data_IF_723631441016
#
_entry.id   IF_723631441016
#
_cell.length_a   1.000
_cell.length_b   1.000
_cell.length_c   1.000
_cell.angle_alpha   90.00
_cell.angle_beta   90.00
_cell.angle_gamma   90.00
#
_symmetry.space_group_name_H-M   'P 1'
#
loop_
_entity.id
_entity.type
_entity.pdbx_description
1 polymer ?
#
# COMPACT_ATOMS: atom_id res chain seq x y z
N UNK A 1 26.00 -7.82 12.02
CA UNK A 1 24.79 -7.56 11.47
C UNK A 1 25.72 -6.66 10.87
N UNK A 2 26.53 -6.29 9.43
CA UNK A 2 26.37 -5.52 8.66
C UNK A 2 26.00 -6.45 7.40
N UNK A 3 24.29 -6.43 7.89
CA UNK A 3 23.66 -7.54 6.91
C UNK A 3 23.52 -6.82 5.68
N UNK A 4 23.37 -7.88 4.39
CA UNK A 4 23.87 -7.54 3.03
C UNK A 4 22.75 -6.70 2.55
N UNK A 5 22.48 -5.95 3.06
CA UNK A 5 21.37 -4.23 2.54
C UNK A 5 21.34 -4.32 1.19
N UNK A 6 22.60 -4.73 0.32
CA UNK A 6 22.37 -4.62 -1.10
C UNK A 6 21.37 -6.09 -1.82
N UNK A 7 21.51 -7.16 -0.95
CA UNK A 7 21.01 -8.39 -0.87
C UNK A 7 19.47 -7.99 -0.16
N UNK A 8 19.49 -7.84 0.59
CA UNK A 8 17.83 -7.45 1.15
C UNK A 8 16.62 -6.30 -0.08
N UNK A 9 17.39 -5.16 -0.63
CA UNK A 9 17.07 -4.74 -1.45
C UNK A 9 16.46 -5.33 -2.63
N UNK A 10 17.65 -6.11 -3.44
CA UNK A 10 17.27 -6.64 -4.59
C UNK A 10 16.00 -7.72 -4.12
N UNK A 11 15.99 -8.32 -3.01
CA UNK A 11 14.82 -9.42 -2.80
C UNK A 11 13.31 -8.21 -2.93
N UNK A 12 13.54 -7.43 -2.01
CA UNK A 12 12.55 -5.99 -1.80
C UNK A 12 11.80 -5.94 -3.53
N UNK A 13 13.26 -5.63 -4.39
CA UNK A 13 12.86 -5.34 -5.31
C UNK A 13 12.13 -6.30 -6.46
N UNK A 14 12.79 -7.53 -6.02
CA UNK A 14 12.29 -9.23 -6.90
C UNK A 14 10.80 -8.97 -6.53
N UNK A 15 10.26 -9.16 -5.29
CA UNK A 15 9.20 -8.97 -4.32
C UNK A 15 7.94 -8.04 -5.33
N UNK A 16 8.38 -7.02 -5.14
CA UNK A 16 7.54 -5.72 -5.86
C UNK A 16 7.62 -6.13 -7.62
N UNK A 17 8.69 -6.75 -8.22
CA UNK A 17 8.42 -6.90 -10.03
C UNK A 17 6.99 -8.11 -9.89
N UNK A 18 7.39 -9.10 -8.60
CA UNK A 18 6.77 -10.32 -8.66
C UNK A 18 5.01 -9.90 -8.86
N UNK A 19 4.65 -8.65 -7.88
CA UNK A 19 3.52 -8.45 -7.91
C UNK A 19 3.05 -7.21 -8.85
N UNK A 20 4.17 -6.78 -10.11
CA UNK A 20 3.71 -5.94 -11.11
C UNK A 20 2.08 -5.83 -11.59
N UNK A 21 2.42 -6.92 -12.06
CA UNK A 21 0.96 -7.11 -12.78
C UNK A 21 -0.17 -6.90 -11.22
N UNK A 22 -0.55 -6.93 -10.54
CA UNK A 22 -1.65 -7.41 -9.77
C UNK A 22 -1.54 -5.63 -9.16
N UNK A 23 -0.58 -4.86 -8.82
CA UNK A 23 -0.40 -3.36 -8.11
C UNK A 23 -0.79 -2.90 -9.76
N UNK A 24 -0.17 -2.72 -10.82
CA UNK A 24 -0.62 -1.53 -12.20
C UNK A 24 -2.28 -2.49 -12.23
N UNK A 25 -2.78 -3.30 -12.17
CA UNK A 25 -4.21 -3.71 -12.21
C UNK A 25 -4.88 -2.58 -11.49
N UNK A 26 -4.39 -2.98 -9.96
CA UNK A 26 -5.18 -2.00 -8.65
C UNK A 26 -5.18 -0.42 -9.24
N UNK A 27 -4.12 -0.26 -9.63
CA UNK A 27 -3.52 1.62 -9.54
C UNK A 27 -4.74 1.84 -11.02
N UNK A 28 -4.70 0.99 -12.14
CA UNK A 28 -5.11 1.21 -13.70
C UNK A 28 -7.29 1.16 -12.37
N UNK A 29 -7.30 -0.12 -11.82
CA UNK A 29 -8.97 0.31 -11.24
C UNK A 29 -9.21 1.17 -10.45
N UNK A 30 -8.19 1.76 -9.69
CA UNK A 30 -8.26 3.06 -8.48
C UNK A 30 -8.67 4.11 -9.72
N UNK A 31 -7.92 4.33 -10.54
CA UNK A 31 -8.08 5.73 -11.88
C UNK A 31 -8.96 5.97 -12.46
N UNK A 32 -9.76 4.13 -12.86
CA UNK A 32 -11.09 4.50 -13.96
C UNK A 32 -12.42 4.40 -12.85
N UNK A 33 -11.58 4.51 -11.34
CA UNK A 33 -13.32 4.90 -10.60
C UNK A 33 -13.19 6.18 -10.01
N UNK A 34 -12.56 7.52 -10.29
CA UNK A 34 -12.44 8.70 -9.45
C UNK A 34 -13.14 8.56 -8.07
N UNK A 35 -13.01 9.10 -7.18
CA UNK A 35 -13.77 9.40 -5.85
C UNK A 35 -12.78 10.60 -5.38
N UNK A 36 -13.98 11.25 -4.61
CA UNK A 36 -13.49 12.80 -4.54
C UNK A 36 -13.00 12.27 -2.94
N UNK A 37 -12.30 13.37 -1.95
CA UNK A 37 -11.85 13.58 -0.42
C UNK A 37 -13.06 13.29 0.59
N UNK A 38 -13.13 11.74 1.14
CA UNK A 38 -14.02 11.62 2.29
C UNK A 38 -14.77 10.92 1.52
N UNK A 39 -14.91 10.62 -0.04
CA UNK A 39 -16.14 9.85 -0.52
C UNK A 39 -15.52 8.26 -1.33
N UNK A 40 -13.86 8.25 -0.94
CA UNK A 40 -13.05 7.29 -1.87
C UNK A 40 -13.09 5.66 -1.12
N UNK A 41 -13.86 5.34 -0.90
CA UNK A 41 -14.95 3.89 -0.18
C UNK A 41 -14.64 3.24 -0.87
N UNK A 42 -14.57 3.12 -2.28
CA UNK A 42 -13.98 1.93 -2.93
C UNK A 42 -12.22 1.63 -3.23
N UNK A 43 -11.49 2.68 -3.50
CA UNK A 43 -10.16 3.24 -3.49
C UNK A 43 -9.90 2.13 -1.86
N UNK A 44 -10.69 3.00 -0.99
CA UNK A 44 -9.69 2.60 0.40
C UNK A 44 -10.13 1.13 0.72
N UNK A 45 -11.40 0.49 0.09
CA UNK A 45 -11.47 -1.05 0.47
C UNK A 45 -10.75 -1.95 -0.34
N UNK A 46 -10.03 -1.53 -1.58
CA UNK A 46 -9.68 -2.13 -2.38
C UNK A 46 -8.55 -2.36 -2.18
N UNK A 47 -7.59 -1.10 -1.97
CA UNK A 47 -5.87 -0.77 -0.69
C UNK A 47 -6.10 -1.85 0.52
N UNK A 48 -7.20 -2.02 1.34
CA UNK A 48 -6.87 -2.16 2.38
C UNK A 48 -7.27 -3.37 2.16
N UNK A 49 -7.72 -4.47 0.93
CA UNK A 49 -8.47 -5.54 1.06
C UNK A 49 -7.41 -6.21 0.92
N UNK A 50 -6.26 -5.62 -0.28
CA UNK A 50 -4.87 -6.02 -0.84
C UNK A 50 -4.27 -6.33 0.22
N UNK A 51 -4.03 -5.50 1.17
CA UNK A 51 -3.05 -5.75 2.46
C UNK A 51 -3.30 -6.80 3.15
N UNK A 52 -4.71 -6.91 3.29
CA UNK A 52 -5.52 -7.99 4.29
C UNK A 52 -5.32 -9.57 3.62
N UNK A 53 -5.21 -9.31 2.05
CA UNK A 53 -5.10 -10.90 1.51
C UNK A 53 -3.53 -10.93 1.67
N UNK A 54 -2.63 -10.37 1.83
CA UNK A 54 -1.15 -10.19 1.50
C UNK A 54 -0.86 -10.43 3.57
N UNK A 55 -2.06 -10.74 4.24
CA UNK A 55 -1.68 -11.22 5.83
C UNK A 55 -1.22 -9.93 6.29
N UNK A 56 -1.18 -8.80 6.24
CA UNK A 56 -1.84 -7.43 7.03
C UNK A 56 -2.36 -7.30 7.83
N UNK A 57 -2.67 -7.12 9.21
CA UNK A 57 -3.35 -6.69 10.06
C UNK A 57 -3.61 -5.62 9.64
N UNK A 58 -5.24 -5.39 9.28
CA UNK A 58 -5.80 -4.44 8.80
C UNK A 58 -6.63 -3.76 9.53
N UNK A 59 -6.98 -2.32 9.88
CA UNK A 59 -7.86 -1.70 10.29
C UNK A 59 -8.62 -1.23 9.87
N UNK A 60 -9.76 -1.06 9.29
CA UNK A 60 -10.58 -0.24 8.03
C UNK A 60 -12.29 -0.21 8.79
N UNK A 61 -12.97 0.60 9.15
CA UNK A 61 -12.23 2.21 9.04
C UNK A 61 -11.45 2.09 10.43
N UNK A 62 -10.52 3.46 10.00
CA UNK A 62 -9.31 4.21 10.92
C UNK A 62 -9.49 5.48 11.44
N UNK A 63 -8.85 5.98 12.10
CA UNK A 63 -9.05 7.17 12.77
C UNK A 63 -10.12 7.91 12.64
N UNK A 64 -11.49 7.56 12.53
CA UNK A 64 -12.70 8.04 12.78
C UNK A 64 -13.22 8.40 11.13
N UNK A 65 -12.41 8.30 10.38
CA UNK A 65 -12.52 8.48 8.92
C UNK A 65 -12.86 6.91 8.23
N UNK A 66 -14.52 7.02 7.25
CA UNK A 66 -15.05 5.60 7.13
C UNK A 66 -13.77 5.03 6.29
N UNK A 67 -13.58 5.64 5.26
CA UNK A 67 -12.78 5.68 4.35
C UNK A 67 -10.95 5.39 4.30
N UNK A 68 -10.93 5.47 5.71
CA UNK A 68 -8.99 5.55 5.88
C UNK A 68 -9.17 4.21 6.66
N UNK A 69 -7.70 3.45 6.39
CA UNK A 69 -7.45 2.51 6.84
C UNK A 69 -6.13 2.36 7.63
N UNK A 70 -5.65 1.52 8.44
CA UNK A 70 -4.38 1.31 9.13
C UNK A 70 -3.83 -0.64 8.76
N UNK A 71 -2.78 -0.82 8.09
CA UNK A 71 -2.54 -1.74 7.64
C UNK A 71 -0.88 -1.87 8.60
N UNK A 72 -1.15 -2.95 9.46
CA UNK A 72 0.30 -3.50 10.02
C UNK A 72 0.98 -5.26 9.80
N UNK A 73 1.88 -4.98 9.81
CA UNK A 73 2.87 -6.26 9.70
C UNK A 73 4.18 -5.99 10.67
N UNK A 74 4.33 -7.33 11.75
CA UNK A 74 5.74 -7.10 12.07
C UNK A 74 6.32 -8.01 12.05
N UNK A 75 8.02 -7.50 11.14
CA UNK A 75 8.98 -8.60 11.55
C UNK A 75 10.00 -8.72 12.89
N UNK A 76 9.58 -7.89 13.45
CA UNK A 76 10.27 -8.91 14.78
C UNK A 76 10.35 -7.26 16.11
N UNK A 77 11.68 -7.03 16.80
CA UNK A 77 11.59 -5.63 17.20
C UNK A 77 12.53 -4.69 16.75
N UNK A 78 12.20 -3.93 16.36
CA UNK A 78 12.95 -2.38 15.26
C UNK A 78 12.07 -1.32 15.64
N UNK A 79 12.56 -0.29 14.80
CA UNK A 79 11.74 0.98 14.12
C UNK A 79 10.61 0.56 13.40
N UNK A 80 9.32 1.13 14.01
CA UNK A 80 7.96 1.03 12.92
C UNK A 80 8.09 2.24 11.94
N UNK A 81 8.70 2.10 10.85
CA UNK A 81 8.02 2.56 9.37
C UNK A 81 7.18 2.52 8.94
N UNK A 82 6.03 3.73 8.61
CA UNK A 82 4.97 4.14 7.47
C UNK A 82 5.04 4.49 6.35
N UNK A 83 4.46 3.93 5.53
CA UNK A 83 4.05 4.25 4.15
C UNK A 83 2.74 5.05 4.08
N UNK A 84 2.28 6.20 3.81
CA UNK A 84 1.80 6.80 3.76
C UNK A 84 0.79 6.86 2.17
N UNK A 85 -0.18 6.31 1.96
CA UNK A 85 -1.08 6.06 1.13
C UNK A 85 -2.04 6.98 0.85
N UNK A 86 -2.46 7.57 -0.35
CA UNK A 86 -3.15 8.46 -0.83
C UNK A 86 -4.25 8.33 -2.34
N UNK A 87 -5.16 8.25 -2.18
CA UNK A 87 -6.39 7.68 -3.12
C UNK A 87 -7.38 8.25 -3.47
N UNK A 88 -7.63 9.55 -2.81
CA UNK A 88 -8.92 10.45 -3.60
C UNK A 88 -8.51 11.37 -4.31
N UNK A 89 -9.25 11.75 -6.00
CA UNK A 89 -9.09 12.00 -6.83
C UNK A 89 -10.21 13.58 -6.87
N UNK A 90 -9.24 14.33 -7.78
CA UNK A 90 -9.62 16.10 -8.12
C UNK A 90 -11.40 15.73 -8.91
N UNK A 91 -12.32 17.08 -8.07
CA UNK A 91 -13.59 16.83 -8.81
C UNK A 91 -13.53 16.98 -10.14
N UNK A 92 -14.51 16.32 -11.40
CA UNK A 92 -14.14 16.42 -12.84
C UNK A 92 -12.89 16.55 -13.68
N UNK A 93 -11.82 16.06 -12.93
CA UNK A 93 -10.41 15.69 -13.73
C UNK A 93 -9.53 14.39 -13.02
N UNK A 94 -10.70 13.89 -12.19
CA UNK A 94 -10.27 12.29 -11.84
C UNK A 94 -8.65 12.11 -11.21
N UNK A 95 -8.04 11.61 -11.21
CA UNK A 95 -6.73 11.22 -10.37
C UNK A 95 -5.65 11.75 -11.40
N UNK A 96 -5.81 13.42 -11.76
CA UNK A 96 -5.20 13.94 -12.30
C UNK A 96 -3.73 14.61 -11.91
N UNK A 97 -3.85 14.01 -10.26
CA UNK A 97 -2.34 14.71 -9.27
C UNK A 97 -1.59 13.19 -8.90
N UNK A 98 -2.53 11.73 -9.58
CA UNK A 98 -1.65 10.44 -9.69
C UNK A 98 -1.79 9.73 -8.26
N UNK A 99 -3.06 10.15 -7.45
CA UNK A 99 -3.12 9.35 -6.42
C UNK A 99 -3.33 7.93 -6.28
N UNK A 100 -3.80 7.36 -7.69
CA UNK A 100 -3.92 6.23 -7.53
C UNK A 100 -2.71 5.57 -7.62
N UNK A 101 -1.76 6.19 -8.48
CA UNK A 101 -0.24 5.75 -7.94
C UNK A 101 0.76 5.69 -6.84
N UNK A 102 0.14 6.87 -5.99
CA UNK A 102 0.72 6.82 -4.84
C UNK A 102 0.33 6.04 -4.18
N UNK A 103 -1.39 5.49 -3.63
CA UNK A 103 -1.85 4.69 -3.18
C UNK A 103 -1.71 3.29 -3.03
N UNK A 104 -0.91 2.97 -4.39
CA UNK A 104 -0.59 1.58 -4.69
C UNK A 104 1.05 1.26 -4.93
N UNK A 105 1.99 2.35 -4.76
CA UNK A 105 3.28 2.56 -4.78
C UNK A 105 3.29 2.12 -3.16
N UNK A 106 2.92 3.11 -2.41
CA UNK A 106 2.91 2.79 -0.71
C UNK A 106 2.52 1.50 -0.35
N UNK A 107 1.39 0.81 -1.03
CA UNK A 107 1.06 -0.39 -0.85
C UNK A 107 1.86 -1.39 -1.01
N UNK A 108 3.01 -1.47 -2.47
CA UNK A 108 3.71 -2.16 -3.23
C UNK A 108 4.96 -1.96 -2.19
N UNK A 109 5.25 -1.30 -1.49
CA UNK A 109 6.50 -1.08 -0.67
C UNK A 109 6.31 -1.63 0.34
N UNK A 110 5.16 -1.56 1.31
CA UNK A 110 4.73 -2.56 2.06
C UNK A 110 4.55 -3.43 1.90
N UNK A 111 4.31 -4.42 0.87
CA UNK A 111 4.34 -5.59 0.81
C UNK A 111 5.43 -6.54 0.24
N UNK A 112 6.29 -5.10 -0.36
CA UNK A 112 8.03 -5.88 -0.35
C UNK A 112 8.50 -5.89 0.19
N UNK A 113 8.56 -5.09 1.10
CA UNK A 113 8.96 -5.27 2.83
C UNK A 113 8.44 -6.63 3.71
N UNK A 114 7.37 -6.71 3.66
CA UNK A 114 6.60 -7.69 4.34
C UNK A 114 6.91 -9.46 3.47
N UNK A 115 7.65 -9.39 2.08
CA UNK A 115 7.96 -10.45 1.82
C UNK A 115 9.13 -11.10 2.55
N UNK A 116 9.88 -10.38 3.12
CA UNK A 116 10.94 -10.78 3.74
C UNK A 116 10.95 -11.78 4.95
N UNK A 117 9.68 -11.53 5.17
CA UNK A 117 9.02 -12.62 6.47
C UNK A 117 9.95 -11.89 7.86
N UNK A 118 11.16 -12.23 8.08
CA UNK A 118 11.50 -11.46 9.73
C UNK A 118 12.43 -10.49 9.12
N UNK A 119 12.15 -9.33 10.00
CA UNK A 119 13.07 -7.74 9.67
C UNK A 119 12.68 -7.20 11.14
N UNK A 120 13.79 -6.09 10.94
CA UNK A 120 13.53 -5.11 12.30
C UNK A 120 12.25 -4.10 12.14
N UNK A 121 11.48 -4.44 12.99
CA UNK A 121 9.88 -3.52 12.94
C UNK A 121 9.00 -4.46 13.32
#
# INVERSE_FOLDING_TARGET
MTDDIAGLKAEVVSAIDGLKGQLEELALRIHSHPETKFEEERASAWLAGTAREAGFRVEHPFGGLTTAFRASFRGGDGPRVAFLAEYDALPRLGHACGHNLIGVASLGAALGVAALGEFPG
#
